data_IF_423251813775
#
_entry.id   IF_423251813775
#
_cell.length_a   1.000
_cell.length_b   1.000
_cell.length_c   1.000
_cell.angle_alpha   90.00
_cell.angle_beta   90.00
_cell.angle_gamma   90.00
#
_symmetry.space_group_name_H-M   'P 1'
#
loop_
_entity.id
_entity.type
_entity.pdbx_description
1 polymer ?
#
# COMPACT_ATOMS: atom_id res chain seq x y z
N UNK A 1 -27.34 2.90 -11.47
CA UNK A 1 -27.36 2.27 -9.82
C UNK A 1 -26.36 1.84 -9.76
N UNK A 2 -25.22 1.91 -9.18
CA UNK A 2 -24.00 0.97 -8.77
C UNK A 2 -24.60 -0.20 -8.38
N UNK A 3 -24.02 -1.35 -8.97
CA UNK A 3 -24.04 -2.64 -8.47
C UNK A 3 -23.66 -3.15 -7.22
N UNK A 4 -23.74 -3.63 -6.27
CA UNK A 4 -23.54 -3.76 -5.08
C UNK A 4 -22.75 -5.05 -4.97
N UNK A 5 -21.34 -5.01 -4.43
CA UNK A 5 -20.36 -5.76 -4.50
C UNK A 5 -20.45 -7.01 -3.28
N UNK A 6 -20.48 -8.16 -3.73
CA UNK A 6 -20.46 -9.33 -2.84
C UNK A 6 -19.19 -9.66 -2.27
N UNK A 7 -18.65 -9.15 -1.39
CA UNK A 7 -17.26 -9.71 -0.65
C UNK A 7 -17.35 -10.85 -0.71
N UNK A 8 -16.41 -12.09 -1.29
CA UNK A 8 -15.95 -13.40 -1.17
C UNK A 8 -14.93 -13.70 -0.45
N UNK A 9 -15.35 -14.54 0.86
CA UNK A 9 -14.37 -14.89 1.83
C UNK A 9 -13.35 -16.10 0.96
N UNK A 10 -12.19 -16.21 1.19
CA UNK A 10 -11.80 -17.39 0.68
C UNK A 10 -11.96 -18.47 2.08
N UNK A 11 -11.65 -19.62 2.32
CA UNK A 11 -11.57 -21.18 3.43
C UNK A 11 -10.34 -20.67 4.05
N UNK A 12 -10.66 -20.65 5.38
CA UNK A 12 -9.50 -20.34 6.49
C UNK A 12 -9.10 -21.55 6.41
N UNK A 13 -9.35 -22.91 6.34
CA UNK A 13 -8.76 -24.42 6.45
C UNK A 13 -9.92 -25.40 5.43
N UNK A 14 -8.68 -25.99 5.23
CA UNK A 14 -9.82 -27.44 4.73
C UNK A 14 -10.18 -28.11 5.77
N UNK A 15 -11.77 -27.76 5.66
CA UNK A 15 -12.86 -28.41 6.86
C UNK A 15 -13.13 -30.22 6.24
N UNK A 16 -13.83 -30.16 5.35
CA UNK A 16 -14.57 -31.10 4.68
C UNK A 16 -15.00 -31.36 3.00
N UNK A 17 -14.69 -32.56 2.91
CA UNK A 17 -15.68 -32.44 1.20
C UNK A 17 -16.76 -31.91 1.19
N UNK A 18 -17.37 -31.28 -0.05
CA UNK A 18 -18.10 -30.72 -0.50
C UNK A 18 -19.04 -31.47 -1.01
N UNK A 19 -18.48 -32.45 -1.32
CA UNK A 19 -19.42 -33.63 -2.10
C UNK A 19 -19.83 -34.96 -0.91
N UNK A 20 -19.55 -35.57 -0.35
CA UNK A 20 -19.21 -36.06 1.25
C UNK A 20 -18.81 -36.54 2.38
N UNK A 21 -18.50 -35.23 2.48
CA UNK A 21 -18.26 -35.22 4.03
C UNK A 21 -17.32 -35.42 4.25
N UNK A 22 -16.42 -36.25 4.25
CA UNK A 22 -15.21 -36.82 4.22
C UNK A 22 -14.40 -35.60 4.93
N UNK A 23 -13.56 -35.62 5.69
CA UNK A 23 -12.63 -34.41 6.43
C UNK A 23 -10.99 -35.31 6.17
N UNK A 24 -10.76 -36.25 5.33
CA UNK A 24 -9.60 -36.96 4.77
C UNK A 24 -8.85 -36.55 3.94
N UNK A 25 -7.58 -36.58 3.26
CA UNK A 25 -7.20 -36.60 1.66
C UNK A 25 -8.45 -34.73 1.33
N UNK A 26 -7.79 -34.01 2.00
CA UNK A 26 -8.56 -32.57 1.60
C UNK A 26 -7.65 -31.79 0.29
N UNK A 27 -8.51 -32.11 -0.75
CA UNK A 27 -7.90 -31.23 -1.60
C UNK A 27 -8.61 -30.51 -2.44
N UNK A 28 -8.09 -29.34 -2.95
CA UNK A 28 -8.67 -27.69 -3.51
C UNK A 28 -8.90 -27.92 -4.69
N UNK A 29 -10.04 -27.45 -5.61
CA UNK A 29 -10.50 -27.60 -6.87
C UNK A 29 -8.59 -26.73 -7.60
N UNK A 30 -8.00 -27.77 -8.55
CA UNK A 30 -7.06 -27.19 -8.88
C UNK A 30 -7.35 -25.53 -9.80
N UNK A 31 -8.11 -25.76 -10.24
CA UNK A 31 -8.96 -24.18 -11.28
C UNK A 31 -9.22 -23.06 -10.46
N UNK A 32 -10.15 -22.96 -9.14
CA UNK A 32 -10.46 -22.13 -8.91
C UNK A 32 -9.97 -21.77 -7.23
N UNK A 33 -9.31 -23.13 -7.20
CA UNK A 33 -8.97 -22.99 -5.20
C UNK A 33 -9.67 -22.63 -4.10
N UNK A 34 -11.31 -22.90 -4.53
CA UNK A 34 -12.08 -22.64 -3.75
C UNK A 34 -13.40 -24.03 -3.11
N UNK A 35 -13.24 -25.05 -4.11
CA UNK A 35 -13.87 -26.18 -3.21
C UNK A 35 -13.39 -26.94 -2.47
N UNK A 36 -13.75 -27.71 -1.84
CA UNK A 36 -12.64 -29.24 -1.40
C UNK A 36 -13.68 -30.07 -1.48
N UNK A 37 -12.20 -30.98 -2.05
CA UNK A 37 -13.06 -32.12 -2.37
C UNK A 37 -11.55 -33.14 -1.82
N UNK A 38 -12.43 -34.55 -1.00
CA UNK A 38 -11.35 -35.69 -0.61
C UNK A 38 -10.97 -36.39 -2.28
N UNK A 39 -11.35 -36.91 -3.38
CA UNK A 39 -11.00 -37.19 -4.44
C UNK A 39 -11.18 -36.65 -5.61
N UNK A 40 -10.74 -36.80 -6.57
CA UNK A 40 -11.19 -36.83 -8.20
C UNK A 40 -12.77 -37.17 -8.72
N UNK A 41 -13.08 -38.03 -7.38
CA UNK A 41 -14.39 -38.86 -8.20
C UNK A 41 -15.04 -38.04 -7.48
N UNK A 42 -15.08 -37.09 -6.15
CA UNK A 42 -15.71 -36.57 -5.66
C UNK A 42 -16.04 -34.65 -6.75
N UNK A 43 -15.03 -34.27 -7.14
CA UNK A 43 -14.86 -33.14 -7.93
C UNK A 43 -15.43 -33.74 -9.04
N UNK A 44 -15.60 -34.99 -9.38
CA UNK A 44 -16.05 -35.14 -10.86
C UNK A 44 -17.75 -34.91 -10.74
N UNK A 45 -18.24 -35.95 -9.31
CA UNK A 45 -19.64 -35.67 -9.15
C UNK A 45 -20.37 -34.49 -8.66
N UNK A 46 -19.12 -33.56 -8.37
CA UNK A 46 -19.67 -32.27 -8.14
C UNK A 46 -19.63 -31.00 -9.40
N UNK A 47 -19.44 -31.33 -10.25
CA UNK A 47 -18.55 -31.08 -11.40
C UNK A 47 -19.09 -30.54 -11.96
N UNK A 48 -20.95 -30.78 -11.88
CA UNK A 48 -21.82 -30.41 -13.01
C UNK A 48 -22.41 -28.85 -12.35
N UNK A 49 -22.47 -28.75 -11.26
CA UNK A 49 -22.73 -27.97 -10.50
C UNK A 49 -21.54 -26.79 -10.38
N UNK A 50 -20.37 -27.31 -10.29
CA UNK A 50 -19.26 -26.69 -9.76
C UNK A 50 -18.89 -25.86 -10.92
N UNK A 51 -18.87 -26.55 -11.98
CA UNK A 51 -18.16 -25.57 -13.52
C UNK A 51 -18.81 -23.99 -13.63
N UNK A 52 -20.64 -23.78 -13.32
CA UNK A 52 -21.19 -22.53 -13.23
C UNK A 52 -20.48 -21.86 -12.44
N UNK A 53 -19.94 -22.16 -11.25
CA UNK A 53 -19.16 -21.04 -10.31
C UNK A 53 -17.34 -21.25 -10.72
N UNK A 54 -17.03 -22.28 -10.97
CA UNK A 54 -15.26 -22.25 -11.37
C UNK A 54 -14.40 -21.50 -12.68
N UNK A 55 -14.79 -20.51 -12.15
CA UNK A 55 -14.52 -19.03 -13.13
C UNK A 55 -13.90 -18.30 -12.36
N UNK A 56 -12.73 -18.24 -11.99
CA UNK A 56 -12.14 -17.32 -10.89
C UNK A 56 -10.37 -17.35 -11.66
N UNK A 57 -9.75 -16.10 -11.86
CA UNK A 57 -8.57 -16.36 -12.57
C UNK A 57 -7.56 -15.77 -10.95
N UNK A 58 -6.65 -16.18 -11.46
CA UNK A 58 -5.51 -16.31 -9.92
C UNK A 58 -4.11 -15.61 -10.15
N UNK A 59 -3.78 -14.81 -9.51
CA UNK A 59 -2.56 -13.96 -9.41
C UNK A 59 -1.57 -14.44 -8.16
N UNK A 60 -0.19 -14.82 -8.68
CA UNK A 60 0.40 -14.52 -7.79
C UNK A 60 1.02 -13.78 -6.51
N UNK A 61 0.67 -13.62 -5.31
CA UNK A 61 1.25 -12.70 -4.44
C UNK A 61 2.84 -12.37 -5.21
N UNK A 62 3.71 -13.27 -5.02
CA UNK A 62 4.88 -12.85 -5.62
C UNK A 62 5.07 -11.79 -7.53
N UNK A 63 4.04 -11.76 -7.69
CA UNK A 63 3.78 -11.18 -9.11
C UNK A 63 3.29 -10.11 -9.16
N UNK A 64 2.23 -9.76 -7.98
CA UNK A 64 1.70 -8.36 -7.27
C UNK A 64 1.74 -7.73 -6.30
N UNK A 65 3.07 -8.25 -5.46
CA UNK A 65 3.58 -7.51 -4.56
C UNK A 65 4.29 -5.78 -5.39
N UNK A 66 4.87 -6.13 -6.60
CA UNK A 66 5.30 -4.69 -6.88
C UNK A 66 4.44 -3.88 -7.18
N UNK A 67 3.71 -4.14 -7.64
CA UNK A 67 2.19 -3.00 -8.21
C UNK A 67 1.65 -2.85 -6.48
N UNK A 68 1.85 -3.02 -5.93
CA UNK A 68 1.48 -2.69 -3.86
C UNK A 68 2.69 -1.58 -3.85
N UNK A 69 3.59 -1.96 -4.29
CA UNK A 69 5.00 -1.41 -4.11
C UNK A 69 4.57 -0.01 -4.79
N UNK A 70 4.24 0.02 -5.71
CA UNK A 70 4.14 1.19 -7.11
C UNK A 70 2.73 2.23 -6.15
N UNK A 71 1.66 1.05 -5.28
CA UNK A 71 0.71 1.97 -4.86
C UNK A 71 1.30 2.96 -3.45
N UNK A 72 2.17 2.07 -2.83
CA UNK A 72 2.89 2.98 -1.96
C UNK A 72 3.80 4.37 -2.52
N UNK A 73 4.38 3.94 -2.92
CA UNK A 73 5.00 5.18 -3.53
C UNK A 73 4.57 6.06 -4.57
N UNK A 74 3.19 6.05 -5.14
CA UNK A 74 2.00 6.92 -5.24
C UNK A 74 1.81 7.65 -3.85
N UNK A 75 1.56 7.09 -3.02
CA UNK A 75 0.81 7.55 -1.77
C UNK A 75 2.07 8.83 -1.14
N UNK A 76 3.41 7.93 -1.63
CA UNK A 76 4.49 8.79 -0.75
C UNK A 76 4.87 10.13 -1.13
N UNK A 77 4.48 9.73 -2.55
CA UNK A 77 4.43 10.96 -3.40
C UNK A 77 3.45 11.89 -3.84
N UNK A 78 2.49 11.90 -2.85
CA UNK A 78 1.32 12.66 -3.26
C UNK A 78 1.73 14.29 -2.51
N UNK A 79 1.07 14.81 -3.03
CA UNK A 79 0.86 16.68 -2.86
C UNK A 79 0.88 17.01 -1.89
N UNK A 80 -0.53 16.38 -1.18
CA UNK A 80 -1.22 16.75 0.47
C UNK A 80 -0.55 15.98 1.12
N UNK A 81 0.80 14.86 1.12
CA UNK A 81 1.32 14.99 2.25
C UNK A 81 2.27 15.94 2.94
N UNK A 82 2.70 16.36 3.77
CA UNK A 82 3.40 17.23 4.48
C UNK A 82 4.54 17.49 4.32
N UNK A 83 5.38 17.83 3.49
CA UNK A 83 6.72 17.60 3.32
C UNK A 83 7.51 17.81 4.92
N UNK A 84 8.05 16.89 4.93
CA UNK A 84 9.31 16.65 6.05
C UNK A 84 10.29 17.53 5.54
N UNK A 85 10.35 18.79 6.83
CA UNK A 85 11.35 19.99 6.53
C UNK A 85 12.63 19.32 5.88
N UNK A 86 13.21 18.47 6.19
CA UNK A 86 14.59 18.28 5.76
C UNK A 86 14.43 17.97 4.19
N UNK A 87 13.33 17.84 3.50
CA UNK A 87 13.34 18.14 2.28
C UNK A 87 13.63 19.45 1.42
N UNK A 88 13.54 20.27 1.99
CA UNK A 88 13.13 21.45 1.74
C UNK A 88 14.33 22.91 2.33
N UNK A 89 15.13 22.18 3.48
CA UNK A 89 16.31 23.04 4.03
C UNK A 89 17.51 22.11 3.24
N UNK A 90 18.60 22.47 3.49
CA UNK A 90 19.95 22.22 2.98
C UNK A 90 20.21 21.24 4.44
N UNK A 91 20.90 20.17 4.29
CA UNK A 91 21.53 19.34 4.79
C UNK A 91 23.04 19.29 5.15
N UNK A 92 23.39 19.17 6.17
CA UNK A 92 24.47 19.68 6.55
C UNK A 92 25.03 18.48 7.78
N UNK A 93 26.18 17.44 7.94
CA UNK A 93 26.92 16.49 9.14
C UNK A 93 27.51 17.50 9.07
N UNK A 94 27.83 17.00 10.93
CA UNK A 94 28.85 17.23 11.46
C UNK A 94 30.57 16.97 10.79
N UNK A 95 31.55 18.09 11.00
CA UNK A 95 32.40 17.78 10.19
C UNK A 95 33.56 16.56 11.37
N UNK A 96 33.40 16.50 12.42
CA UNK A 96 33.88 15.71 12.85
C UNK A 96 32.69 14.36 13.36
N UNK A 97 32.15 13.56 12.75
CA UNK A 97 30.91 12.53 12.54
C UNK A 97 31.86 11.85 13.66
N UNK A 98 32.18 11.40 15.03
CA UNK A 98 32.54 9.96 15.33
C UNK A 98 31.65 8.93 14.71
N UNK A 99 32.35 7.61 14.67
CA UNK A 99 31.29 6.66 14.49
C UNK A 99 30.14 6.09 15.34
N UNK A 100 29.42 7.60 15.59
CA UNK A 100 28.24 7.51 16.61
C UNK A 100 26.86 6.31 16.06
N UNK A 101 26.65 6.09 17.03
CA UNK A 101 25.35 4.80 16.58
C UNK A 101 24.09 5.74 15.82
N UNK A 102 24.00 6.69 15.33
CA UNK A 102 22.86 7.44 15.06
C UNK A 102 23.08 8.64 13.43
N UNK A 103 22.44 8.31 12.55
CA UNK A 103 22.60 9.48 11.23
C UNK A 103 21.77 10.81 12.05
N UNK A 104 22.33 11.97 12.66
CA UNK A 104 22.15 13.14 12.44
C UNK A 104 21.71 14.07 11.19
N UNK A 105 20.91 14.83 11.35
CA UNK A 105 20.50 15.57 9.75
C UNK A 105 20.53 17.06 10.50
N UNK A 106 21.52 17.63 10.30
CA UNK A 106 21.28 19.17 10.59
C UNK A 106 20.78 19.97 9.64
N UNK A 107 19.49 20.90 10.00
CA UNK A 107 18.97 21.44 8.75
C UNK A 107 19.31 22.72 9.17
N UNK A 108 19.92 23.28 7.87
CA UNK A 108 20.60 24.87 7.88
C UNK A 108 19.34 25.50 6.75
N UNK A 109 19.87 26.49 6.55
CA UNK A 109 19.16 27.42 5.51
C UNK A 109 17.94 26.83 4.60
N UNK A 110 16.43 27.14 4.51
CA UNK A 110 15.85 26.35 3.90
C UNK A 110 16.21 26.96 2.30
N UNK A 111 16.19 25.86 1.57
CA UNK A 111 16.40 26.06 -0.34
C UNK A 111 15.19 26.77 -0.70
N UNK A 112 14.94 27.43 -1.95
CA UNK A 112 13.73 28.23 -2.35
C UNK A 112 13.83 26.72 -3.47
N UNK A 113 11.99 26.74 -3.64
CA UNK A 113 12.25 25.90 -4.63
C UNK A 113 12.66 25.35 -6.05
N UNK A 114 13.00 26.21 -6.72
CA UNK A 114 13.47 26.78 -8.56
C UNK A 114 14.74 27.02 -7.97
N UNK A 115 15.51 27.08 -6.49
CA UNK A 115 17.08 26.78 -6.35
C UNK A 115 17.28 25.24 -6.49
N UNK A 116 16.39 24.42 -5.80
CA UNK A 116 16.57 22.67 -5.56
C UNK A 116 17.34 21.64 -6.36
N UNK A 117 18.50 21.34 -5.83
CA UNK A 117 19.24 20.28 -7.25
C UNK A 117 19.81 19.62 -5.49
N UNK A 118 19.76 18.11 -5.60
CA UNK A 118 20.59 17.15 -4.86
C UNK A 118 21.96 17.74 -4.19
N UNK A 119 22.41 18.47 -4.88
CA UNK A 119 24.13 18.90 -4.60
C UNK A 119 23.60 19.61 -3.54
N UNK A 120 23.28 20.95 -3.73
CA UNK A 120 22.70 22.24 -3.41
C UNK A 120 22.16 21.67 -1.41
N UNK A 121 21.53 20.31 -2.00
CA UNK A 121 20.28 19.98 -0.61
C UNK A 121 21.12 19.13 0.47
N UNK A 122 22.35 18.48 -0.34
CA UNK A 122 22.75 17.92 0.72
C UNK A 122 24.45 17.86 -0.16
N UNK A 123 25.56 19.01 0.14
CA UNK A 123 26.67 18.96 -0.54
C UNK A 123 27.62 18.33 0.10
N UNK A 124 27.79 17.42 1.18
CA UNK A 124 28.74 17.50 1.84
C UNK A 124 28.91 15.28 1.73
N UNK A 125 27.67 15.15 0.56
CA UNK A 125 27.81 13.40 0.38
C UNK A 125 28.43 13.73 -1.37
N UNK A 126 29.42 13.08 -1.40
CA UNK A 126 30.07 12.61 -2.47
C UNK A 126 29.79 12.59 -4.21
N UNK A 127 28.50 11.85 -3.97
CA UNK A 127 27.77 11.23 -5.30
C UNK A 127 26.50 11.57 -5.01
N UNK A 128 25.90 11.79 -5.98
CA UNK A 128 24.10 12.07 -6.35
C UNK A 128 23.25 10.93 -5.71
N UNK A 129 24.09 9.49 -5.87
CA UNK A 129 24.12 8.39 -5.27
C UNK A 129 23.43 8.22 -3.99
N UNK A 130 24.58 8.72 -2.90
CA UNK A 130 24.63 8.26 -1.43
C UNK A 130 23.29 9.61 -1.19
N UNK A 131 23.08 10.93 -2.04
CA UNK A 131 22.23 12.22 -1.82
C UNK A 131 21.04 11.68 -1.91
N UNK A 132 20.37 10.99 -3.18
CA UNK A 132 19.20 10.14 -3.50
C UNK A 132 19.08 9.07 -2.47
N UNK A 133 19.95 8.32 -2.14
CA UNK A 133 19.35 7.58 -0.89
C UNK A 133 19.03 8.33 0.41
N UNK A 134 19.71 8.91 0.72
CA UNK A 134 18.57 9.67 1.99
C UNK A 134 17.79 10.55 1.87
N UNK A 135 17.64 11.25 0.55
CA UNK A 135 16.46 11.73 0.19
C UNK A 135 15.30 10.98 -0.16
N UNK A 136 15.37 9.58 -0.13
CA UNK A 136 14.36 8.66 -0.54
C UNK A 136 14.12 8.10 0.86
N UNK A 137 15.12 7.91 2.03
CA UNK A 137 14.70 7.87 3.22
C UNK A 137 14.21 9.05 3.99
N UNK A 138 13.97 10.35 4.03
CA UNK A 138 13.37 11.11 4.13
C UNK A 138 11.74 11.24 3.55
N UNK A 139 12.19 11.09 2.28
CA UNK A 139 10.40 10.53 1.53
C UNK A 139 9.82 9.79 2.13
N UNK A 140 10.26 9.09 2.56
CA UNK A 140 9.43 7.63 2.92
C UNK A 140 8.63 7.78 4.29
N UNK A 141 9.40 8.87 4.96
CA UNK A 141 9.32 8.77 6.79
C UNK A 141 7.76 9.08 7.00
N UNK A 142 7.12 8.54 7.64
CA UNK A 142 5.58 8.85 7.99
C UNK A 142 4.58 8.11 7.36
N UNK A 143 3.50 7.90 7.86
CA UNK A 143 2.29 7.86 7.25
C UNK A 143 2.32 6.14 6.78
N UNK A 144 2.83 5.65 7.28
CA UNK A 144 3.47 3.82 6.62
C UNK A 144 1.64 3.50 7.03
N UNK A 145 1.20 3.68 8.06
CA UNK A 145 -0.10 2.96 8.44
C UNK A 145 -0.93 3.28 7.24
N UNK A 146 -1.23 4.78 7.45
CA UNK A 146 -2.66 5.31 6.46
C UNK A 146 -2.63 4.46 5.21
N UNK A 147 -1.19 4.49 4.37
CA UNK A 147 -0.81 4.26 3.16
C UNK A 147 -1.56 2.29 3.00
N UNK A 148 -0.54 1.53 4.18
CA UNK A 148 -0.95 0.27 4.30
C UNK A 148 -2.31 0.18 4.49
N UNK A 149 -3.10 0.79 5.29
CA UNK A 149 -4.40 0.66 4.93
C UNK A 149 -5.60 0.54 3.98
N UNK A 150 -5.38 1.71 3.86
CA UNK A 150 -5.49 1.84 2.03
C UNK A 150 -5.48 0.75 1.06
N UNK A 151 -4.45 0.66 0.97
CA UNK A 151 -3.85 -0.68 0.00
C UNK A 151 -4.41 -1.16 0.22
N UNK A 152 -4.52 -2.46 1.47
CA UNK A 152 -5.53 -3.16 2.07
C UNK A 152 -6.48 -3.62 1.62
N UNK A 153 -7.31 -2.10 1.99
CA UNK A 153 -9.07 -2.19 1.69
C UNK A 153 -9.18 -2.13 -0.05
N UNK A 154 -8.67 -1.25 -0.48
CA UNK A 154 -8.41 -1.20 -2.15
C UNK A 154 -8.25 -2.90 -2.71
N UNK A 155 -7.43 -3.18 -1.97
CA UNK A 155 -6.55 -5.47 -2.63
C UNK A 155 -8.26 -6.00 -2.34
N UNK A 156 -9.02 -5.84 -0.70
CA UNK A 156 -10.11 -6.42 -0.72
C UNK A 156 -11.45 -5.78 -1.63
N UNK A 157 -11.20 -4.85 -1.90
CA UNK A 157 -12.57 -4.04 -2.61
C UNK A 157 -11.74 -4.69 -4.34
N UNK A 158 -10.74 -4.46 -4.51
CA UNK A 158 -10.51 -5.15 -6.07
C UNK A 158 -10.31 -6.60 -6.62
N UNK A 159 -9.89 -7.25 -5.63
CA UNK A 159 -9.64 -9.44 -5.74
C UNK A 159 -10.98 -10.07 -5.29
N UNK A 160 -11.15 -9.35 -3.72
CA UNK A 160 -12.46 -9.97 -3.08
C UNK A 160 -13.35 -9.71 -3.51
N UNK A 161 -13.98 -9.02 -4.03
CA UNK A 161 -15.71 -8.74 -4.00
C UNK A 161 -16.00 -9.37 -5.44
N UNK A 162 -15.16 -9.01 -6.60
CA UNK A 162 -15.46 -9.93 -7.87
C UNK A 162 -16.06 -11.38 -7.90
N UNK A 163 -17.47 -11.27 -7.90
CA UNK A 163 -18.10 -12.27 -8.11
C UNK A 163 -18.17 -12.35 -9.73
N UNK A 164 -18.06 -13.75 -10.41
CA UNK A 164 -18.53 -13.82 -11.46
C UNK A 164 -19.83 -13.18 -12.07
N UNK A 165 -19.74 -12.48 -12.24
CA UNK A 165 -20.82 -11.55 -12.69
C UNK A 165 -21.34 -11.99 -14.31
N UNK A 166 -22.41 -12.21 -15.27
CA UNK A 166 -22.72 -12.13 -16.30
C UNK A 166 -22.75 -10.70 -16.52
N UNK A 167 -21.90 -9.78 -17.29
CA UNK A 167 -22.12 -8.43 -17.71
C UNK A 167 -23.68 -8.59 -18.59
N UNK A 168 -24.55 -7.39 -19.06
CA UNK A 168 -25.35 -7.57 -19.87
C UNK A 168 -25.17 -8.02 -21.53
N UNK A 169 -23.98 -7.98 -21.83
CA UNK A 169 -23.41 -8.39 -23.29
C UNK A 169 -23.18 -9.64 -23.09
N UNK A 170 -23.35 -10.83 -21.73
CA UNK A 170 -23.69 -11.97 -22.02
C UNK A 170 -21.87 -12.03 -21.44
N UNK A 171 -20.86 -11.42 -21.41
CA UNK A 171 -19.57 -11.81 -21.20
C UNK A 171 -19.45 -12.14 -19.66
N UNK A 172 -19.16 -12.97 -18.97
CA UNK A 172 -18.90 -13.68 -17.69
C UNK A 172 -17.55 -12.80 -17.09
N UNK A 173 -17.89 -12.02 -16.18
CA UNK A 173 -16.70 -11.16 -15.64
C UNK A 173 -15.65 -12.49 -14.83
N UNK A 174 -14.85 -12.38 -14.88
CA UNK A 174 -14.08 -13.62 -13.87
C UNK A 174 -13.51 -13.20 -12.53
N UNK A 175 -14.11 -13.61 -11.33
CA UNK A 175 -13.69 -12.88 -10.14
C UNK A 175 -12.06 -13.14 -10.28
N UNK A 176 -11.09 -12.45 -9.31
CA UNK A 176 -9.59 -12.73 -8.97
C UNK A 176 -9.36 -13.20 -7.71
N UNK A 177 -8.36 -14.46 -7.94
CA UNK A 177 -7.92 -14.39 -6.23
C UNK A 177 -6.31 -14.57 -5.75
N UNK A 178 -6.01 -13.64 -5.08
CA UNK A 178 -4.69 -13.98 -4.67
C UNK A 178 -4.47 -15.42 -4.34
N UNK A 179 -3.20 -16.15 -4.76
CA UNK A 179 -2.25 -17.47 -4.08
C UNK A 179 -0.82 -16.84 -3.97
N UNK A 180 -0.49 -17.80 -2.96
CA UNK A 180 1.14 -17.93 -2.54
C UNK A 180 1.62 -19.47 -2.75
N UNK A 181 2.39 -19.35 -3.93
CA UNK A 181 2.99 -20.79 -4.00
C UNK A 181 1.79 -21.94 -4.42
N UNK A 182 1.09 -21.69 -5.42
CA UNK A 182 0.05 -22.70 -5.79
C UNK A 182 -1.01 -22.53 -4.32
N UNK A 183 -1.15 -22.11 -3.39
CA UNK A 183 -2.06 -22.14 -2.59
C UNK A 183 -3.20 -20.70 -2.26
N UNK A 184 -3.97 -20.84 -2.34
CA UNK A 184 -4.95 -19.40 -1.94
C UNK A 184 -4.69 -18.98 -0.56
N UNK A 185 -4.59 -17.17 -0.70
CA UNK A 185 -4.59 -16.67 0.50
C UNK A 185 -5.86 -16.62 1.03
N UNK A 186 -5.83 -17.07 2.16
CA UNK A 186 -6.67 -17.49 3.40
C UNK A 186 -7.03 -16.06 4.10
N UNK A 187 -6.14 -15.23 4.66
CA UNK A 187 -6.07 -14.20 5.32
C UNK A 187 -4.91 -13.15 4.76
N UNK A 188 -5.20 -12.07 4.65
CA UNK A 188 -4.23 -11.20 4.85
C UNK A 188 -4.77 -9.65 5.89
N UNK A 189 -3.77 -8.71 5.86
CA UNK A 189 -4.13 -7.73 6.56
C UNK A 189 -2.95 -6.81 7.21
N UNK A 190 -2.68 -6.39 8.03
CA UNK A 190 -1.57 -5.07 8.40
C UNK A 190 -1.39 -5.82 10.19
N UNK A 191 0.29 -5.95 9.49
CA UNK A 191 0.93 -6.80 11.18
C UNK A 191 1.64 -5.58 11.71
N UNK A 192 1.43 -5.12 13.00
CA UNK A 192 2.56 -4.42 13.84
C UNK A 192 3.65 -4.94 14.65
N UNK A 193 4.90 -4.21 15.15
CA UNK A 193 5.93 -4.91 15.69
C UNK A 193 6.68 -3.85 15.54
N UNK A 194 7.97 -4.42 15.33
CA UNK A 194 9.38 -3.47 15.66
C UNK A 194 10.43 -4.45 14.35
N UNK A 195 11.17 -3.48 13.78
CA UNK A 195 12.07 -3.81 13.11
C UNK A 195 14.03 -3.89 13.56
N UNK A 196 13.88 -4.75 13.88
CA UNK A 196 15.53 -4.49 14.62
C UNK A 196 16.91 -4.00 13.55
N UNK A 197 16.72 -2.88 13.71
CA UNK A 197 17.23 -1.64 12.95
C UNK A 197 19.02 -1.06 13.34
N UNK A 198 20.12 -1.09 13.15
CA UNK A 198 21.34 -1.25 13.54
C UNK A 198 20.97 1.03 13.64
N UNK A 199 21.49 1.17 14.90
CA UNK A 199 21.56 2.20 15.38
C UNK A 199 21.59 3.59 14.11
N UNK A 200 23.03 3.33 12.61
CA UNK A 200 23.37 4.04 12.32
C UNK A 200 22.73 4.46 11.07
N UNK A 201 21.26 3.01 11.21
CA UNK A 201 19.80 3.24 9.91
C UNK A 201 19.04 3.71 10.47
N UNK A 202 19.32 4.96 11.78
CA UNK A 202 17.85 5.58 12.22
C UNK A 202 18.68 7.10 11.64
N UNK A 203 17.27 8.04 11.65
CA UNK A 203 17.71 9.54 11.09
C UNK A 203 16.98 10.03 12.58
N UNK A 204 18.52 11.29 13.04
CA UNK A 204 18.11 11.92 13.96
C UNK A 204 18.22 13.90 13.10
N UNK A 205 16.93 14.39 13.69
CA UNK A 205 16.65 15.71 12.82
C UNK A 205 17.02 16.58 13.97
N UNK A 206 18.00 17.98 13.61
CA UNK A 206 18.46 18.92 14.39
C UNK A 206 18.04 20.13 13.82
N UNK A 207 17.82 21.32 14.12
CA UNK A 207 18.16 23.00 14.04
C UNK A 207 19.01 23.15 14.60
N UNK A 208 19.87 23.79 13.11
CA UNK A 208 21.61 24.25 13.69
C UNK A 208 21.57 25.43 14.90
N UNK A 209 20.25 26.43 14.86
CA UNK A 209 20.69 27.76 15.61
C UNK A 209 19.69 28.22 16.51
N UNK A 210 19.63 27.77 17.63
CA UNK A 210 20.02 26.78 18.65
C UNK A 210 20.35 25.37 18.06
N UNK A 211 21.64 24.72 18.31
CA UNK A 211 21.07 23.28 17.97
C UNK A 211 20.24 22.52 18.84
N UNK A 212 18.81 22.30 18.65
CA UNK A 212 17.71 21.92 18.96
C UNK A 212 17.31 20.53 18.48
N UNK A 213 17.07 19.40 19.29
CA UNK A 213 16.42 18.63 18.66
C UNK A 213 15.37 18.69 17.62
N UNK A 214 14.84 18.64 16.74
CA UNK A 214 13.95 19.65 16.17
C UNK A 214 12.72 18.04 16.13
N UNK A 215 12.77 17.15 15.05
CA UNK A 215 12.36 15.75 15.55
C UNK A 215 13.21 13.98 15.20
N UNK A 216 12.51 13.43 15.82
CA UNK A 216 12.73 11.88 15.54
C UNK A 216 12.73 11.57 14.02
N UNK A 217 13.04 10.43 13.22
CA UNK A 217 12.77 9.75 12.39
C UNK A 217 11.85 8.84 12.55
N UNK A 218 11.56 8.15 11.67
CA UNK A 218 10.47 6.67 11.92
C UNK A 218 10.85 5.76 13.42
N UNK A 219 10.04 5.37 14.58
CA UNK A 219 10.72 4.98 15.18
C UNK A 219 10.68 3.26 14.55
N UNK A 220 11.48 2.64 14.73
CA UNK A 220 11.96 1.64 14.19
C UNK A 220 11.11 0.53 15.47
N UNK A 221 10.59 0.69 16.24
CA UNK A 221 9.39 -0.06 16.88
C UNK A 221 8.10 0.08 16.85
N UNK A 222 7.75 1.14 16.29
CA UNK A 222 6.77 1.26 15.75
C UNK A 222 6.80 1.02 13.99
N UNK A 223 6.49 -0.54 14.01
CA UNK A 223 6.65 -0.39 12.39
C UNK A 223 5.17 -1.18 11.76
N UNK A 224 5.21 -1.00 10.66
CA UNK A 224 3.90 -1.48 9.78
C UNK A 224 4.39 -2.47 8.95
N UNK A 225 3.69 -3.83 8.20
CA UNK A 225 3.47 -4.24 7.09
C UNK A 225 2.40 -5.70 6.71
N UNK A 226 2.33 -5.72 5.53
CA UNK A 226 1.23 -6.58 5.38
C UNK A 226 1.86 -7.75 5.27
N UNK A 227 0.85 -8.67 5.97
CA UNK A 227 1.05 -9.98 5.90
C UNK A 227 0.04 -10.99 5.40
N UNK A 228 0.20 -12.25 4.11
CA UNK A 228 -0.34 -12.82 3.76
C UNK A 228 -0.38 -14.53 3.95
N UNK A 229 -1.77 -15.03 4.52
CA UNK A 229 -1.88 -16.22 5.02
C UNK A 229 -2.23 -17.58 3.90
N UNK A 230 -1.72 -18.24 3.86
CA UNK A 230 -2.33 -19.32 2.80
C UNK A 230 -3.57 -20.17 3.69
N UNK A 231 -4.10 -21.04 3.09
CA UNK A 231 -4.89 -22.03 3.59
C UNK A 231 -4.14 -23.08 4.42
N UNK A 232 -2.88 -23.18 3.65
CA UNK A 232 -1.93 -24.35 4.43
C UNK A 232 -1.54 -23.82 5.25
N UNK A 233 -1.30 -22.50 5.65
CA UNK A 233 -0.51 -22.09 7.06
C UNK A 233 1.05 -21.56 6.88
N UNK A 234 0.76 -21.24 5.65
CA UNK A 234 1.99 -20.54 5.07
C UNK A 234 1.86 -19.21 4.80
N UNK A 235 3.05 -18.38 5.31
CA UNK A 235 3.13 -16.85 5.16
C UNK A 235 3.68 -16.53 4.32
N UNK A 236 3.53 -14.90 4.12
CA UNK A 236 4.71 -14.22 3.33
C UNK A 236 4.59 -12.58 3.51
N UNK A 237 5.87 -11.86 3.72
CA UNK A 237 5.49 -10.53 4.59
C UNK A 237 5.54 -9.84 3.11
N UNK A 238 4.95 -8.88 3.17
CA UNK A 238 5.05 -7.70 2.35
C UNK A 238 5.45 -6.28 2.90
N UNK A 239 6.80 -5.60 2.91
CA UNK A 239 7.29 -4.75 3.51
C UNK A 239 7.11 -3.34 2.81
N UNK A 240 6.42 -2.43 2.31
CA UNK A 240 6.56 -1.23 1.54
C UNK A 240 7.44 -0.09 2.32
N UNK A 241 8.03 -0.29 3.35
CA UNK A 241 8.34 0.92 4.60
C UNK A 241 10.08 0.39 5.02
N UNK A 242 10.52 -0.52 4.63
CA UNK A 242 12.07 -0.86 5.09
C UNK A 242 12.85 0.18 4.62
N UNK A 243 13.10 1.07 3.61
CA UNK A 243 13.88 2.08 2.98
C UNK A 243 14.47 2.96 3.75
N UNK A 244 13.08 3.43 4.52
CA UNK A 244 13.11 4.35 5.73
C UNK A 244 14.91 3.86 6.61
N UNK A 245 14.68 2.84 6.91
CA UNK A 245 15.83 1.98 8.11
C UNK A 245 17.29 1.54 6.98
N UNK A 246 16.98 2.18 5.90
CA UNK A 246 18.53 1.45 5.13
C UNK A 246 18.14 0.22 5.00
N UNK A 247 17.27 -0.31 4.71
CA UNK A 247 16.87 -1.91 4.76
C UNK A 247 16.23 -2.04 3.90
N UNK A 248 16.42 -3.59 3.19
CA UNK A 248 15.31 -4.04 2.24
C UNK A 248 15.89 -3.91 0.87
N UNK A 249 15.07 -4.26 -0.16
CA UNK A 249 15.04 -3.95 -1.05
C UNK A 249 14.27 -3.19 -2.02
N UNK A 250 14.95 -2.45 -3.36
CA UNK A 250 13.93 -1.95 -4.20
C UNK A 250 13.17 -2.75 -5.39
N UNK A 251 11.96 -2.61 -5.60
CA UNK A 251 11.50 -3.55 -7.08
C UNK A 251 11.22 -2.72 -8.23
N UNK A 252 11.64 -2.80 -9.28
CA UNK A 252 11.05 -2.24 -10.60
C UNK A 252 9.73 -1.91 -10.84
N UNK A 253 8.60 -0.54 -10.98
CA UNK A 253 7.91 -0.35 -10.76
C UNK A 253 6.87 0.05 -12.05
N UNK A 254 7.87 0.57 -13.19
CA UNK A 254 7.13 1.32 -14.10
C UNK A 254 6.44 0.13 -15.14
N UNK A 255 6.54 -1.23 -15.06
CA UNK A 255 5.96 -2.17 -16.00
C UNK A 255 4.45 -2.50 -15.01
N UNK A 256 3.91 -1.81 -14.17
CA UNK A 256 3.16 -2.60 -13.07
C UNK A 256 1.54 -1.45 -13.32
N UNK A 257 2.54 -0.30 -13.72
CA UNK A 257 1.16 0.98 -14.03
C UNK A 257 1.57 1.57 -14.82
N UNK A 258 1.83 1.31 -15.88
CA UNK A 258 2.11 1.81 -17.20
C UNK A 258 2.27 3.58 -17.54
N UNK A 259 3.29 4.58 -17.51
CA UNK A 259 2.66 5.67 -18.06
C UNK A 259 2.57 6.21 -16.29
N UNK A 260 2.27 6.02 -15.11
CA UNK A 260 2.56 6.15 -13.66
C UNK A 260 3.97 7.02 -13.09
N UNK A 261 4.76 5.81 -13.83
CA UNK A 261 6.55 6.03 -13.48
C UNK A 261 7.43 6.47 -14.71
N UNK A 262 8.08 7.31 -13.98
CA UNK A 262 9.05 7.25 -15.58
C UNK A 262 9.89 5.61 -15.66
N UNK A 263 10.38 5.35 -16.85
CA UNK A 263 10.80 4.45 -17.51
C UNK A 263 12.39 3.98 -15.80
N UNK A 264 12.51 2.65 -15.50
CA UNK A 264 13.10 2.01 -14.87
C UNK A 264 13.00 2.76 -13.53
N UNK A 265 12.27 3.25 -13.16
CA UNK A 265 11.55 3.45 -11.93
C UNK A 265 11.65 2.26 -11.04
N UNK A 266 12.04 2.87 -9.60
CA UNK A 266 12.06 1.13 -8.22
C UNK A 266 11.44 1.97 -7.48
N UNK A 267 10.28 1.41 -6.36
CA UNK A 267 9.95 1.29 -5.13
C UNK A 267 10.27 0.82 -3.96
N UNK A 268 10.84 1.43 -2.70
CA UNK A 268 11.12 0.34 -1.97
C UNK A 268 10.02 -0.95 -1.91
N UNK A 269 10.35 -2.31 -1.67
CA UNK A 269 9.68 -3.28 -1.30
C UNK A 269 10.96 -4.55 -0.62
N UNK A 270 10.45 -4.86 0.18
CA UNK A 270 10.99 -6.50 0.86
C UNK A 270 9.68 -6.99 1.04
N UNK A 271 9.74 -8.35 -0.12
CA UNK A 271 9.22 -9.51 -0.32
C UNK A 271 9.86 -10.51 0.48
N UNK A 272 9.43 -11.15 1.80
CA UNK A 272 9.67 -11.68 2.55
C UNK A 272 8.70 -13.55 2.63
N UNK A 273 9.52 -14.65 2.03
CA UNK A 273 8.93 -15.92 1.98
C UNK A 273 9.21 -16.79 3.50
N UNK A 274 8.57 -17.23 3.96
CA UNK A 274 8.36 -17.99 5.38
C UNK A 274 9.05 -19.27 5.43
N UNK A 275 9.52 -19.89 4.17
CA UNK A 275 10.35 -21.47 4.01
C UNK A 275 11.43 -21.14 4.97
N UNK A 276 12.12 -20.28 5.88
CA UNK A 276 12.94 -20.53 6.34
C UNK A 276 12.82 -19.53 7.99
N UNK A 277 12.02 -19.88 8.48
CA UNK A 277 11.73 -19.42 9.50
C UNK A 277 12.83 -19.57 10.84
N UNK A 278 13.90 -20.08 10.36
CA UNK A 278 15.15 -19.93 11.49
C UNK A 278 15.89 -18.51 11.28
N UNK A 279 16.46 -18.12 10.04
CA UNK A 279 17.24 -17.14 9.79
C UNK A 279 17.07 -15.97 9.14
N UNK A 280 16.19 -15.71 8.35
CA UNK A 280 15.72 -14.10 7.94
C UNK A 280 14.86 -13.56 8.77
N UNK A 281 14.16 -14.10 9.59
CA UNK A 281 12.73 -13.32 10.45
C UNK A 281 13.43 -12.59 11.49
N UNK A 282 15.10 -12.44 11.97
CA UNK A 282 15.63 -11.62 12.88
C UNK A 282 15.69 -10.00 12.28
N UNK A 283 15.06 -9.66 11.47
CA UNK A 283 14.66 -8.04 11.65
C UNK A 283 13.13 -8.06 11.74
N UNK A 284 12.48 -8.54 11.71
CA UNK A 284 10.89 -8.24 12.00
C UNK A 284 10.49 -8.98 13.39
N UNK A 285 9.45 -8.29 15.02
CA UNK A 285 9.22 -8.67 15.58
C UNK A 285 8.15 -8.29 15.87
N UNK A 286 6.92 -9.17 15.54
CA UNK A 286 5.28 -8.96 15.45
C UNK A 286 4.88 -9.07 16.91
N UNK A 287 4.28 -7.89 16.99
CA UNK A 287 3.54 -7.92 18.66
C UNK A 287 2.14 -8.07 18.00
N UNK A 288 1.30 -7.66 17.22
CA UNK A 288 -0.05 -7.16 17.04
C UNK A 288 -0.15 -7.64 15.61
N UNK A 289 -1.49 -8.02 15.14
CA UNK A 289 -1.97 -8.38 14.06
C UNK A 289 -3.63 -8.36 13.89
N UNK A 290 -3.65 -7.66 12.98
CA UNK A 290 -5.45 -7.32 12.29
C UNK A 290 -5.43 -7.88 10.89
N UNK A 291 -6.43 -8.44 10.60
CA UNK A 291 -7.09 -8.91 9.39
C UNK A 291 -7.83 -7.92 8.93
N UNK A 292 -7.37 -7.57 7.74
CA UNK A 292 -8.52 -6.38 6.81
C UNK A 292 -9.50 -7.50 5.89
N UNK A 293 -8.96 -8.72 5.85
CA UNK A 293 -10.26 -9.43 4.75
C UNK A 293 -11.39 -9.60 5.91
N UNK A 294 -10.99 -10.11 7.34
CA UNK A 294 -12.00 -10.51 7.96
C UNK A 294 -12.55 -9.23 8.68
N UNK A 295 -12.43 -8.41 9.12
CA UNK A 295 -13.07 -7.23 9.23
C UNK A 295 -14.18 -6.86 8.57
N UNK A 296 -15.18 -6.93 9.71
CA UNK A 296 -16.98 -6.50 8.80
C UNK A 296 -17.19 -5.64 8.81
N UNK A 297 -16.23 -4.34 9.27
CA UNK A 297 -16.81 -2.81 8.59
C UNK A 297 -15.81 -2.37 7.20
N UNK A 298 -14.56 -3.23 7.18
CA UNK A 298 -13.71 -2.95 5.89
C UNK A 298 -14.38 -3.62 4.70
N UNK A 299 -14.98 -4.77 5.28
CA UNK A 299 -15.53 -5.62 4.20
C UNK A 299 -17.15 -4.92 3.87
N UNK A 300 -17.59 -3.73 4.79
CA UNK A 300 -18.96 -3.02 4.28
C UNK A 300 -18.21 -1.61 3.04
N UNK A 301 -16.91 -1.27 3.38
CA UNK A 301 -16.12 -0.28 2.09
C UNK A 301 -16.16 -1.04 1.27
N UNK A 302 -15.42 -1.95 1.11
CA UNK A 302 -15.34 -3.37 -0.20
C UNK A 302 -16.40 -2.86 -0.55
N UNK A 303 -17.92 -3.26 0.14
CA UNK A 303 -18.97 -3.49 -0.69
C UNK A 303 -19.53 -2.32 -1.42
N UNK A 304 -19.27 -0.86 -1.47
CA UNK A 304 -19.63 0.34 -1.22
C UNK A 304 -18.88 0.77 -2.35
N UNK A 305 -17.15 0.53 -2.53
CA UNK A 305 -16.72 1.31 -2.79
C UNK A 305 -16.15 1.48 -4.51
N UNK A 306 -17.42 1.26 -5.00
CA UNK A 306 -18.15 1.67 -6.21
C UNK A 306 -17.92 2.33 -6.99
N UNK A 307 -17.23 3.07 -7.60
CA UNK A 307 -16.95 4.53 -8.53
C UNK A 307 -15.94 5.62 -7.83
N UNK A 308 -14.89 4.78 -7.14
CA UNK A 308 -13.91 5.32 -6.44
C UNK A 308 -13.91 6.33 -5.67
N UNK A 309 -15.29 6.56 -5.22
CA UNK A 309 -15.17 7.51 -4.23
C UNK A 309 -15.55 6.48 -2.65
N UNK A 310 -15.03 7.28 -1.88
CA UNK A 310 -14.85 6.17 0.05
C UNK A 310 -16.27 7.63 0.37
N UNK A 311 -17.29 6.93 1.01
CA UNK A 311 -18.67 7.80 1.49
C UNK A 311 -17.63 8.61 2.87
N UNK A 312 -18.37 9.68 3.44
CA UNK A 312 -18.00 10.01 4.98
C UNK A 312 -17.76 8.53 5.68
N UNK A 313 -19.08 8.10 5.54
CA UNK A 313 -19.54 7.08 7.05
C UNK A 313 -18.15 5.98 6.62
N UNK A 314 -17.99 5.65 5.15
CA UNK A 314 -16.83 4.48 5.03
C UNK A 314 -15.44 4.99 5.10
N UNK A 315 -15.52 6.30 5.24
CA UNK A 315 -14.32 6.96 5.75
C UNK A 315 -13.77 6.91 7.49
N UNK A 316 -15.20 7.26 7.84
CA UNK A 316 -15.04 6.93 9.36
C UNK A 316 -15.01 5.22 9.86
N UNK A 317 -15.31 4.37 9.58
CA UNK A 317 -14.79 3.27 9.66
C UNK A 317 -13.39 2.56 9.16
N UNK A 318 -13.15 3.49 8.39
CA UNK A 318 -11.67 3.01 7.62
C UNK A 318 -10.48 3.71 8.81
N UNK A 319 -11.21 4.90 9.42
CA UNK A 319 -10.19 5.48 10.28
C UNK A 319 -10.26 4.93 11.80
N UNK A 320 -11.31 4.27 12.32
CA UNK A 320 -11.94 3.62 13.72
C UNK A 320 -10.92 2.31 13.16
N UNK A 321 -10.72 1.64 12.36
CA UNK A 321 -9.43 0.32 11.88
C UNK A 321 -7.87 1.19 12.15
N UNK A 322 -7.91 2.56 12.14
CA UNK A 322 -6.52 2.96 11.66
C UNK A 322 -6.31 3.06 13.06
N UNK A 323 -6.91 3.94 14.25
CA UNK A 323 -7.39 3.94 15.37
C UNK A 323 -6.65 2.79 15.92
N UNK A 324 -7.59 1.61 15.99
CA UNK A 324 -7.29 0.16 16.67
C UNK A 324 -5.81 0.04 15.83
N UNK A 325 -5.13 -0.08 14.89
CA UNK A 325 -3.89 -0.54 14.32
C UNK A 325 -2.95 0.26 14.81
N UNK A 326 -2.92 1.64 15.05
CA UNK A 326 -2.41 2.42 15.68
C UNK A 326 -2.02 2.44 17.48
N UNK A 327 -3.23 2.06 18.23
CA UNK A 327 -2.87 1.82 19.80
C UNK A 327 -3.48 3.59 19.99
N UNK A 328 -4.10 3.93 19.45
CA UNK A 328 -4.15 5.80 19.39
C UNK A 328 -4.71 6.32 18.23
N UNK A 329 -5.89 7.50 18.60
CA UNK A 329 -5.94 8.05 17.76
C UNK A 329 -5.11 8.67 16.52
N UNK A 330 -5.62 8.43 15.39
CA UNK A 330 -4.54 8.90 13.68
C UNK A 330 -5.29 10.12 13.84
N UNK A 331 -4.32 11.25 13.61
CA UNK A 331 -4.26 12.93 13.24
C UNK A 331 -5.00 12.75 11.95
N UNK A 332 -5.69 14.12 11.72
CA UNK A 332 -6.42 14.23 11.32
C UNK A 332 -5.64 14.71 9.47
N UNK A 333 -4.34 14.71 9.19
CA UNK A 333 -3.45 14.59 8.47
C UNK A 333 -3.09 12.82 7.82
N UNK A 334 -3.57 12.03 8.86
CA UNK A 334 -3.05 10.53 8.69
C UNK A 334 -4.56 9.92 7.90
N UNK A 335 -5.41 10.57 8.43
CA UNK A 335 -7.21 9.90 7.98
C UNK A 335 -6.80 10.18 6.77
N UNK A 336 -6.81 11.84 6.23
CA UNK A 336 -6.78 12.29 5.12
C UNK A 336 -6.26 11.81 3.74
N UNK A 337 -4.64 10.92 4.55
CA UNK A 337 -3.83 10.84 3.45
C UNK A 337 -4.59 9.56 3.29
N UNK A 338 -5.08 8.92 3.92
CA UNK A 338 -5.39 7.17 3.69
C UNK A 338 -6.68 7.47 3.00
N UNK A 339 -7.42 8.30 2.92
CA UNK A 339 -8.85 8.07 2.41
C UNK A 339 -8.43 8.92 0.89
N UNK A 340 -7.35 9.52 0.68
CA UNK A 340 -6.79 10.16 -1.05
C UNK A 340 -5.90 8.79 -1.56
N UNK A 341 -5.29 8.54 -0.65
CA UNK A 341 -4.50 6.94 -1.09
C UNK A 341 -5.30 5.66 -1.61
N UNK A 342 -6.52 5.75 -0.62
CA UNK A 342 -7.57 4.49 -0.97
C UNK A 342 -8.41 4.71 -2.35
N UNK A 343 -8.78 5.88 -2.81
CA UNK A 343 -9.33 6.85 -3.83
C UNK A 343 -8.61 6.08 -4.84
N UNK A 344 -6.88 6.44 -4.64
CA UNK A 344 -6.07 6.06 -5.82
C UNK A 344 -5.74 4.92 -5.92
N UNK A 345 -6.01 4.19 -5.34
CA UNK A 345 -5.70 2.51 -5.05
C UNK A 345 -6.79 1.85 -5.64
N UNK A 346 -8.22 2.17 -5.24
CA UNK A 346 -9.50 1.72 -5.84
C UNK A 346 -9.10 1.82 -7.84
N UNK A 347 -8.96 3.20 -7.56
CA UNK A 347 -8.58 2.80 -9.59
C UNK A 347 -8.30 2.53 -9.72
N UNK A 348 -6.86 2.45 -9.64
CA UNK A 348 -5.64 1.37 -10.21
C UNK A 348 -6.02 -0.19 -10.17
N UNK A 349 -6.60 -0.97 -8.93
CA UNK A 349 -7.61 -2.00 -9.00
C UNK A 349 -8.65 -2.21 -10.02
N UNK A 350 -8.96 -0.88 -10.08
CA UNK A 350 -9.95 -1.33 -11.05
C UNK A 350 -9.76 -1.87 -12.03
N UNK A 351 -9.04 -1.06 -13.40
CA UNK A 351 -8.23 -1.08 -14.50
C UNK A 351 -7.58 -2.53 -14.41
N UNK A 352 -6.72 -2.57 -13.49
CA UNK A 352 -5.89 -4.02 -13.57
C UNK A 352 -6.88 -5.41 -13.42
N UNK A 353 -7.72 -5.41 -12.51
CA UNK A 353 -9.24 -6.25 -12.63
C UNK A 353 -9.99 -6.20 -14.24
N UNK A 354 -10.27 -5.25 -14.60
CA UNK A 354 -10.87 -4.94 -16.11
C UNK A 354 -10.12 -5.57 -17.15
N UNK A 355 -8.61 -5.08 -17.24
CA UNK A 355 -7.92 -5.12 -18.10
C UNK A 355 -7.19 -6.58 -18.86
N UNK A 356 -7.03 -7.41 -16.73
CA UNK A 356 -6.34 -8.15 -16.70
C UNK A 356 -4.69 -8.10 -16.88
N UNK A 357 -4.34 -6.75 -16.21
CA UNK A 357 -3.03 -6.15 -16.39
C UNK A 357 -1.96 -7.23 -15.80
N UNK A 358 -2.06 -8.30 -15.46
CA UNK A 358 -1.40 -8.67 -14.34
C UNK A 358 -0.55 -9.73 -15.04
N UNK A 359 -1.59 -10.10 -16.04
CA UNK A 359 -1.32 -11.41 -16.96
C UNK A 359 0.36 -11.02 -17.96
N UNK A 360 0.25 -9.76 -18.01
CA UNK A 360 1.13 -9.05 -18.82
C UNK A 360 2.79 -9.11 -18.03
N UNK A 361 2.42 -8.81 -16.79
CA UNK A 361 3.69 -7.84 -16.50
C UNK A 361 4.95 -9.14 -15.91
N UNK A 362 5.89 -9.14 -15.55
CA UNK A 362 6.97 -9.73 -15.20
C UNK A 362 6.65 -11.05 -14.27
N UNK A 363 7.17 -11.91 -14.55
CA UNK A 363 6.70 -13.31 -13.71
C UNK A 363 7.81 -13.06 -12.66
N UNK A 364 8.99 -12.47 -12.50
CA UNK A 364 9.90 -12.33 -11.81
C UNK A 364 9.93 -10.79 -11.91
N UNK A 365 10.08 -10.18 -10.60
CA UNK A 365 10.26 -8.94 -10.88
C UNK A 365 11.36 -8.55 -10.52
N UNK A 366 11.91 -7.65 -11.37
CA UNK A 366 13.33 -7.30 -11.19
C UNK A 366 13.62 -6.23 -9.69
N UNK A 367 14.25 -6.55 -8.73
CA UNK A 367 14.72 -6.12 -7.68
C UNK A 367 15.93 -6.38 -7.71
N UNK A 368 16.32 -4.74 -6.69
CA UNK A 368 17.97 -4.63 -6.37
C UNK A 368 17.87 -4.19 -4.98
N UNK A 369 19.22 -4.23 -4.48
CA UNK A 369 19.59 -3.80 -2.82
C UNK A 369 19.27 -2.35 -2.73
N UNK A 370 18.97 -1.95 -1.89
CA UNK A 370 18.50 -0.68 -1.55
C UNK A 370 19.89 0.60 -1.42
N UNK A 371 20.96 -0.69 -1.59
CA UNK A 371 22.53 -0.09 -0.87
C UNK A 371 23.49 0.24 -2.36
N UNK A 372 23.25 -0.41 -3.54
CA UNK A 372 23.92 -0.15 -4.96
C UNK A 372 23.21 0.74 -6.30
N UNK A 373 23.95 1.44 -6.69
CA UNK A 373 24.25 2.09 -7.86
C UNK A 373 23.38 1.75 -8.81
N UNK A 374 22.63 3.01 -9.27
CA UNK A 374 21.83 3.01 -10.24
C UNK A 374 21.25 3.95 -10.56
N UNK A 375 22.27 4.70 -11.17
CA UNK A 375 22.56 6.10 -12.25
C UNK A 375 21.03 6.81 -12.80
N UNK A 376 21.55 8.27 -13.20
CA UNK A 376 20.92 9.04 -13.40
C UNK A 376 19.55 10.16 -12.61
N UNK A 377 20.23 11.07 -12.55
CA UNK A 377 19.50 12.94 -12.05
C UNK A 377 18.32 13.03 -12.77
N UNK A 378 17.94 12.23 -14.02
CA UNK A 378 16.91 12.35 -15.02
C UNK A 378 15.66 12.08 -14.00
N UNK A 379 15.54 11.08 -12.94
CA UNK A 379 13.99 10.73 -12.11
C UNK A 379 13.59 11.45 -11.27
N UNK A 380 14.74 12.55 -10.65
CA UNK A 380 14.45 13.77 -9.68
C UNK A 380 13.26 14.71 -10.87
N UNK A 381 14.03 15.13 -11.84
CA UNK A 381 13.55 16.06 -12.78
C UNK A 381 11.65 15.45 -13.11
N UNK A 382 12.14 13.88 -13.60
CA UNK A 382 10.15 13.86 -13.94
C UNK A 382 9.72 13.28 -12.65
N UNK A 383 10.04 13.12 -11.77
CA UNK A 383 9.08 12.80 -10.61
C UNK A 383 8.71 14.63 -10.17
N UNK A 384 9.54 15.54 -10.14
CA UNK A 384 9.15 16.94 -10.31
C UNK A 384 8.17 17.35 -11.02
N UNK A 385 8.20 17.24 -12.53
CA UNK A 385 7.59 17.15 -13.57
C UNK A 385 6.65 16.32 -13.13
N UNK A 386 6.64 15.29 -12.60
CA UNK A 386 4.87 14.26 -12.20
C UNK A 386 3.88 15.13 -11.34
N UNK A 387 4.25 15.71 -10.18
CA UNK A 387 4.08 16.67 -9.13
C UNK A 387 3.20 17.35 -10.09
N UNK A 388 3.97 18.20 -10.47
CA UNK A 388 3.51 19.31 -11.54
C UNK A 388 2.40 19.03 -12.54
N UNK A 389 2.37 17.87 -12.82
CA UNK A 389 1.20 17.65 -13.79
C UNK A 389 0.23 17.73 -13.11
N UNK A 390 0.55 16.70 -12.23
CA UNK A 390 -0.52 16.26 -11.25
C UNK A 390 -1.40 17.24 -10.36
N UNK A 391 -0.99 18.72 -10.24
CA UNK A 391 -1.33 19.48 -9.66
C UNK A 391 -3.15 19.58 -10.06
N UNK A 392 -3.31 19.26 -10.98
CA UNK A 392 -4.58 19.93 -11.70
C UNK A 392 -5.79 19.00 -11.08
N UNK A 393 -6.39 19.33 -9.69
CA UNK A 393 -7.62 19.21 -9.27
C UNK A 393 -7.34 19.05 -7.71
N UNK A 394 -7.44 20.41 -7.07
CA UNK A 394 -8.11 20.64 -5.87
C UNK A 394 -7.75 21.93 -5.09
N UNK A 395 -8.71 22.96 -5.43
CA UNK A 395 -8.72 24.28 -4.92
C UNK A 395 -7.28 24.86 -4.40
N UNK A 396 -6.62 25.85 -4.26
CA UNK A 396 -5.67 26.58 -3.71
C UNK A 396 -6.30 26.60 -1.91
N UNK A 397 -7.60 27.29 -2.20
CA UNK A 397 -8.15 27.86 -0.92
C UNK A 397 -8.70 27.14 0.23
N UNK A 398 -8.69 25.48 0.30
CA UNK A 398 -9.06 24.99 1.44
C UNK A 398 -7.47 24.74 2.25
N UNK A 399 -6.76 24.89 2.02
CA UNK A 399 -5.55 24.80 3.17
C UNK A 399 -5.02 25.77 4.33
N UNK A 400 -5.77 26.85 3.79
CA UNK A 400 -5.61 28.00 4.93
C UNK A 400 -6.48 27.79 5.78
N UNK A 401 -8.00 27.06 6.00
CA UNK A 401 -9.23 26.87 6.65
C UNK A 401 -8.77 25.54 7.69
N UNK A 402 -7.61 24.69 8.15
CA UNK A 402 -7.06 23.66 8.66
C UNK A 402 -7.37 24.22 10.32
N UNK A 403 -7.09 25.56 10.14
CA UNK A 403 -6.46 26.02 11.96
C UNK A 403 -8.63 26.25 12.24
N UNK A 404 -9.45 26.38 11.72
CA UNK A 404 -11.55 26.99 12.11
C UNK A 404 -12.18 25.58 11.92
N UNK A 405 -11.47 24.87 12.00
CA UNK A 405 -12.09 22.91 12.36
C UNK A 405 -12.79 23.05 13.37
N UNK A 406 -12.64 23.92 14.55
CA UNK A 406 -13.49 23.80 16.08
C UNK A 406 -14.87 24.04 15.77
N UNK A 407 -15.02 25.29 15.25
CA UNK A 407 -16.26 26.65 15.12
C UNK A 407 -17.13 26.50 14.02
N UNK A 408 -17.22 25.27 13.13
CA UNK A 408 -18.21 25.04 11.72
C UNK A 408 -18.78 23.75 11.96
N UNK A 409 -18.81 23.18 13.08
CA UNK A 409 -19.86 21.88 13.37
C UNK A 409 -20.89 22.02 14.11
N UNK A 410 -21.67 23.31 14.37
CA UNK A 410 -22.33 23.32 15.30
C UNK A 410 -24.31 23.93 14.24
N UNK A 411 -23.94 24.27 13.09
CA UNK A 411 -24.76 24.69 12.06
C UNK A 411 -25.15 24.14 10.97
N UNK A 412 -25.38 23.07 10.58
CA UNK A 412 -26.28 23.26 8.96
C UNK A 412 -27.01 21.84 8.99
N UNK A 413 -27.84 21.57 9.27
CA UNK A 413 -29.27 20.74 8.93
C UNK A 413 -29.91 21.83 8.12
N UNK A 414 -30.43 22.07 7.42
CA UNK A 414 -31.52 22.00 7.14
C UNK A 414 -31.90 22.32 5.17
N UNK A 415 -32.29 21.45 4.76
CA UNK A 415 -33.08 20.86 3.32
C UNK A 415 -33.08 21.75 2.21
N UNK A 416 -33.49 20.85 0.69
CA UNK A 416 -33.98 20.02 0.22
C UNK A 416 -33.36 20.10 -1.46
N UNK A 417 -34.01 18.92 -1.72
CA UNK A 417 -33.91 18.44 -3.06
C UNK A 417 -34.47 19.60 -4.61
N UNK A 418 -34.16 19.41 -5.48
CA UNK A 418 -34.53 19.74 -6.86
C UNK A 418 -33.46 20.18 -7.80
N UNK A 419 -33.17 19.92 -8.96
CA UNK A 419 -33.93 18.86 -10.16
C UNK A 419 -33.28 18.91 -11.53
N UNK A 420 -33.25 17.69 -12.25
CA UNK A 420 -32.84 17.23 -13.28
C UNK A 420 -33.38 17.98 -14.12
N UNK A 421 -33.41 18.10 -15.67
CA UNK A 421 -33.36 18.17 -17.02
C UNK A 421 -32.83 19.82 -17.72
N UNK A 422 -32.34 19.61 -18.67
CA UNK A 422 -32.27 20.32 -20.18
C UNK A 422 -31.48 19.41 -20.51
N UNK A 423 -32.26 19.13 -21.53
CA UNK A 423 -31.81 18.26 -23.28
C UNK A 423 -32.21 19.25 -24.71
N UNK A 424 -31.15 19.91 -25.27
CA UNK A 424 -31.70 20.13 -26.98
C UNK A 424 -32.35 21.43 -26.61
N UNK A 425 -31.14 22.52 -27.30
CA UNK A 425 -31.07 23.14 -28.80
C UNK A 425 -29.60 23.35 -29.36
#
# INVERSE_FOLDING_TARGET
MSQMRDVCLPLEKLDKCNTCGKRSNLQLCSKCGESIYCSPKCQKKDWPHHKLTCNLDRVDLAVMYPFLASLAEIGHCRQWKPFHPALTHQIVFPENWPHVCVVPIILDDRIPEDEFTLAKWCPRLPTDSDRRKVFQRILHEGYTLPILVSISIALLAGIYTTKAVRAPNGNVRRGVRLMYRGSPISDFGIAKGSLNVQEQNRLVYFKETPIILFSRGQDPNEHYWLYFKTIKNEEAIVDLATSMFNVGSQVKVDPYIPGVFPKDSFAPALFQEDCVAGNVIGAHRERERFSVLRNDDLRAIAYHATGYRVTRFEADDMWDFMDTVAGRECEGIEKMIATDVLQSALAQFESIVEERAWRQWPKTPECRPCSDDAESGEWWEELMKWKKRNKSYVPQDQISSISRLDDMMSDMITVHISQDFEIFD
#
